data_IF_668929854512
#
_entry.id   IF_668929854512
#
_cell.length_a   1.000
_cell.length_b   1.000
_cell.length_c   1.000
_cell.angle_alpha   90.00
_cell.angle_beta   90.00
_cell.angle_gamma   90.00
#
_symmetry.space_group_name_H-M   'P 1'
#
loop_
_entity.id
_entity.type
_entity.pdbx_description
1 polymer ?
#
# COMPACT_ATOMS: atom_id res chain seq x y z
N UNK A 1 -20.78 -4.20 -17.30
CA UNK A 1 -20.39 -4.97 -15.77
C UNK A 1 -18.99 -6.43 -16.70
N UNK A 2 -17.95 -6.18 -16.04
CA UNK A 2 -16.77 -7.02 -15.79
C UNK A 2 -16.99 -8.64 -15.80
N UNK A 3 -16.26 -9.26 -16.73
CA UNK A 3 -16.58 -10.90 -16.75
C UNK A 3 -15.45 -11.25 -15.66
N UNK A 4 -15.96 -12.57 -14.93
CA UNK A 4 -15.20 -13.38 -14.27
C UNK A 4 -14.55 -14.43 -15.07
N UNK A 5 -12.86 -14.94 -14.76
CA UNK A 5 -12.86 -15.99 -15.17
C UNK A 5 -11.53 -16.62 -13.88
N UNK A 6 -11.81 -17.92 -13.86
CA UNK A 6 -10.84 -18.87 -12.63
C UNK A 6 -11.24 -18.41 -11.37
N UNK A 7 -12.31 -17.85 -10.94
CA UNK A 7 -12.61 -18.17 -9.77
C UNK A 7 -13.27 -19.16 -9.11
N UNK A 8 -12.46 -20.28 -8.46
CA UNK A 8 -12.63 -21.59 -8.26
C UNK A 8 -12.75 -21.43 -6.74
N UNK A 9 -13.71 -22.29 -6.21
CA UNK A 9 -13.93 -22.20 -4.48
C UNK A 9 -12.29 -22.49 -3.71
N UNK A 10 -11.62 -23.40 -4.34
CA UNK A 10 -10.67 -23.50 -3.71
C UNK A 10 -9.21 -22.50 -3.55
N UNK A 11 -9.41 -21.52 -3.99
CA UNK A 11 -8.90 -20.82 -4.39
C UNK A 11 -8.78 -18.97 -4.28
N UNK A 12 -10.48 -19.03 -4.36
CA UNK A 12 -11.17 -17.76 -3.87
C UNK A 12 -11.21 -17.43 -2.39
N UNK A 13 -11.28 -16.48 -1.53
CA UNK A 13 -11.09 -16.03 -0.63
C UNK A 13 -12.76 -16.37 0.19
N UNK A 14 -12.74 -16.25 1.31
CA UNK A 14 -14.08 -16.74 2.05
C UNK A 14 -15.78 -16.14 1.39
N UNK A 15 -15.52 -15.40 1.24
CA UNK A 15 -16.21 -14.11 1.07
C UNK A 15 -16.80 -14.78 -0.58
N UNK A 16 -16.04 -14.97 -1.74
CA UNK A 16 -16.23 -15.56 -2.94
C UNK A 16 -16.55 -17.07 -3.24
N UNK A 17 -16.11 -18.11 -1.82
CA UNK A 17 -16.71 -19.37 -1.56
C UNK A 17 -17.83 -19.15 -1.91
N UNK A 18 -19.02 -18.02 -0.97
CA UNK A 18 -20.64 -17.94 -0.57
C UNK A 18 -21.00 -18.15 -2.14
N UNK A 19 -20.46 -17.95 -3.24
CA UNK A 19 -21.80 -17.53 -4.40
C UNK A 19 -21.68 -18.72 -5.37
N UNK A 20 -21.45 -19.94 -5.15
CA UNK A 20 -21.32 -20.99 -6.05
C UNK A 20 -20.90 -21.27 -7.14
N UNK A 21 -19.46 -20.56 -6.77
CA UNK A 21 -18.50 -21.07 -7.89
C UNK A 21 -18.33 -22.08 -8.11
N UNK A 22 -17.23 -22.57 -9.45
CA UNK A 22 -17.32 -23.86 -10.03
C UNK A 22 -15.81 -24.33 -9.09
N UNK A 23 -16.14 -25.82 -8.73
CA UNK A 23 -15.00 -26.61 -8.66
C UNK A 23 -13.53 -26.46 -9.30
N UNK A 24 -11.95 -25.76 -8.57
CA UNK A 24 -11.18 -26.48 -9.60
C UNK A 24 -11.09 -27.71 -9.49
N UNK A 25 -11.06 -28.62 -8.93
CA UNK A 25 -10.70 -30.20 -8.53
C UNK A 25 -11.75 -30.63 -10.46
N UNK A 26 -12.83 -29.99 -10.39
CA UNK A 26 -13.53 -30.41 -10.90
C UNK A 26 -13.18 -29.75 -12.70
N UNK A 27 -12.28 -28.89 -12.69
CA UNK A 27 -12.27 -28.54 -13.92
C UNK A 27 -10.79 -28.65 -14.64
N UNK A 28 -9.91 -29.53 -13.55
CA UNK A 28 -8.71 -30.48 -14.28
C UNK A 28 -8.98 -31.06 -15.33
N UNK A 29 -7.79 -31.14 -16.21
CA UNK A 29 -7.93 -32.18 -17.10
C UNK A 29 -6.33 -32.75 -17.55
N UNK A 30 -6.37 -33.89 -18.09
CA UNK A 30 -5.60 -34.86 -18.45
C UNK A 30 -4.43 -33.63 -19.64
N UNK A 31 -4.92 -33.03 -20.42
CA UNK A 31 -4.42 -32.10 -21.62
C UNK A 31 -4.78 -30.85 -21.40
N UNK A 32 -4.75 -29.61 -21.75
CA UNK A 32 -4.75 -28.33 -22.38
C UNK A 32 -5.46 -28.17 -23.83
N UNK A 33 -6.09 -27.88 -24.04
CA UNK A 33 -6.24 -27.17 -25.84
C UNK A 33 -5.03 -27.28 -26.38
N UNK A 34 -4.85 -27.10 -27.35
CA UNK A 34 -3.76 -27.09 -28.92
C UNK A 34 -3.96 -26.06 -28.87
N UNK A 35 -4.17 -24.40 -27.69
CA UNK A 35 -3.46 -23.42 -27.99
C UNK A 35 -3.17 -22.88 -27.07
N UNK A 36 -2.93 -23.74 -25.63
CA UNK A 36 -2.72 -23.67 -24.22
C UNK A 36 -1.56 -22.67 -24.17
N UNK A 37 -0.50 -22.82 -24.66
CA UNK A 37 1.03 -21.67 -25.23
C UNK A 37 0.62 -20.27 -25.24
N UNK A 38 -0.33 -20.52 -26.08
CA UNK A 38 -1.11 -18.87 -26.57
C UNK A 38 -2.08 -18.30 -25.46
N UNK A 39 -2.22 -19.26 -24.73
CA UNK A 39 -3.67 -18.79 -23.23
C UNK A 39 -2.47 -17.87 -22.44
N UNK A 40 -1.83 -18.91 -21.83
CA UNK A 40 -0.81 -18.47 -21.16
C UNK A 40 0.08 -17.35 -21.48
N UNK A 41 0.38 -17.17 -22.22
CA UNK A 41 1.00 -16.06 -23.02
C UNK A 41 0.11 -14.74 -22.98
N UNK A 42 -1.15 -15.07 -23.08
CA UNK A 42 -2.34 -13.88 -23.09
C UNK A 42 -2.38 -13.91 -21.71
N UNK A 43 -2.65 -14.40 -20.89
CA UNK A 43 -2.96 -14.90 -19.18
C UNK A 43 -1.71 -12.88 -18.63
N UNK A 44 -0.24 -13.91 -18.85
CA UNK A 44 0.89 -13.11 -18.53
C UNK A 44 1.16 -12.02 -19.07
N UNK A 45 0.80 -11.67 -19.99
CA UNK A 45 0.74 -10.04 -20.85
C UNK A 45 -0.55 -9.27 -20.06
N UNK A 46 -0.93 -9.88 -19.21
CA UNK A 46 -2.60 -8.55 -19.01
C UNK A 46 -2.17 -7.91 -18.41
N UNK A 47 -2.91 -6.50 -17.89
CA UNK A 47 -2.66 -5.91 -16.76
C UNK A 47 -3.24 -6.47 -15.74
N UNK A 48 -2.07 -5.92 -14.57
CA UNK A 48 -2.30 -6.04 -13.45
C UNK A 48 -3.27 -5.41 -12.36
N UNK A 49 -4.12 -5.24 -11.98
CA UNK A 49 -5.14 -4.06 -10.93
C UNK A 49 -4.66 -4.16 -9.37
N UNK A 50 -4.74 -5.02 -8.90
CA UNK A 50 -4.63 -5.35 -7.80
C UNK A 50 -3.65 -6.31 -7.36
N UNK A 51 -3.07 -6.14 -6.22
CA UNK A 51 -1.83 -7.21 -5.82
C UNK A 51 -2.05 -7.19 -4.17
N UNK A 52 -1.64 -8.65 -4.44
CA UNK A 52 -1.38 -9.15 -2.84
C UNK A 52 -0.08 -9.27 -3.09
N UNK A 53 0.93 -9.73 -1.26
CA UNK A 53 1.88 -10.06 -1.33
C UNK A 53 1.82 -11.55 -0.78
N UNK A 54 0.37 -12.12 -0.92
CA UNK A 54 -0.19 -13.45 0.21
C UNK A 54 0.53 -14.46 -1.01
N UNK A 55 1.48 -15.47 -0.56
CA UNK A 55 1.33 -16.86 -1.17
C UNK A 55 -0.05 -18.09 -0.52
N UNK A 56 -0.38 -18.27 -1.83
CA UNK A 56 -1.15 -20.05 -0.76
C UNK A 56 -0.86 -21.40 -1.69
N UNK A 57 -0.69 -22.19 -0.96
CA UNK A 57 -0.08 -23.14 -1.31
C UNK A 57 -1.25 -23.52 -2.27
N UNK A 58 -0.52 -24.78 -3.37
CA UNK A 58 -1.49 -25.13 -4.84
C UNK A 58 -2.38 -25.96 -4.15
N UNK A 59 -3.59 -25.41 -3.92
CA UNK A 59 -4.87 -25.73 -3.45
C UNK A 59 -5.06 -27.49 -4.01
N UNK A 60 -4.66 -28.21 -4.95
CA UNK A 60 -4.62 -29.45 -5.97
C UNK A 60 -3.90 -30.30 -5.40
N UNK A 61 -2.72 -29.79 -5.13
CA UNK A 61 -1.16 -30.65 -4.67
C UNK A 61 -0.33 -30.27 -3.46
N UNK A 62 -0.52 -29.07 -2.99
CA UNK A 62 0.00 -28.94 -1.49
C UNK A 62 1.26 -28.67 -1.60
N UNK A 63 2.29 -28.99 -2.74
CA UNK A 63 3.85 -28.77 -2.74
C UNK A 63 4.50 -27.70 -2.97
N UNK A 64 3.72 -27.00 -3.79
CA UNK A 64 3.99 -25.91 -4.07
C UNK A 64 3.86 -24.02 -3.34
N UNK A 65 4.05 -22.52 -3.70
CA UNK A 65 3.78 -21.73 -2.84
C UNK A 65 3.75 -21.26 -4.03
N UNK A 66 2.28 -20.75 -4.37
CA UNK A 66 1.79 -19.95 -5.67
C UNK A 66 2.01 -18.23 -5.13
N UNK A 67 2.65 -17.39 -5.26
CA UNK A 67 3.33 -16.26 -5.03
C UNK A 67 2.15 -15.33 -5.63
N UNK A 68 1.45 -13.85 -5.00
CA UNK A 68 0.66 -13.07 -5.24
C UNK A 68 -0.55 -14.12 -5.48
N UNK A 69 -0.89 -14.75 -4.84
CA UNK A 69 -2.25 -15.55 -4.94
C UNK A 69 -3.39 -14.62 -4.12
N UNK A 70 -4.32 -13.93 -5.10
CA UNK A 70 -5.55 -13.10 -5.58
C UNK A 70 -5.24 -11.75 -5.97
N UNK A 71 -3.71 -11.87 -6.27
CA UNK A 71 -3.52 -10.58 -6.99
C UNK A 71 -4.80 -11.37 -8.28
N UNK A 72 -5.28 -9.80 -9.02
CA UNK A 72 -5.98 -9.68 -10.15
C UNK A 72 -5.37 -9.22 -11.35
N UNK A 73 -5.77 -9.71 -12.72
CA UNK A 73 -5.16 -9.58 -13.27
C UNK A 73 -6.63 -9.24 -14.44
N UNK A 74 -6.12 -8.10 -15.69
CA UNK A 74 -7.14 -7.74 -16.84
C UNK A 74 -6.78 -7.61 -18.11
N UNK A 75 -7.90 -7.86 -18.92
CA UNK A 75 -7.91 -7.27 -20.15
C UNK A 75 -8.61 -5.72 -20.71
N UNK A 76 -9.70 -5.82 -19.76
CA UNK A 76 -10.30 -4.41 -19.48
C UNK A 76 -11.54 -5.02 -20.08
N UNK A 77 -11.95 -6.35 -20.12
CA UNK A 77 -13.69 -6.83 -20.46
C UNK A 77 -13.62 -8.00 -19.47
N UNK A 78 -12.36 -9.08 -18.96
CA UNK A 78 -12.29 -9.88 -17.94
C UNK A 78 -11.25 -9.83 -17.18
N UNK A 79 -11.86 -10.30 -15.87
CA UNK A 79 -10.86 -10.56 -14.80
C UNK A 79 -11.00 -12.18 -14.06
N UNK A 80 -9.55 -12.07 -13.94
CA UNK A 80 -8.78 -13.34 -13.29
C UNK A 80 -8.15 -13.06 -12.15
N UNK A 81 -7.73 -14.12 -11.22
CA UNK A 81 -6.40 -14.51 -10.11
C UNK A 81 -5.21 -14.42 -10.86
N UNK A 82 -4.04 -14.18 -10.77
CA UNK A 82 -2.99 -14.39 -11.06
C UNK A 82 -2.84 -16.07 -11.08
N UNK A 83 -2.65 -16.59 -10.03
CA UNK A 83 -2.89 -18.04 -9.66
C UNK A 83 -3.78 -19.05 -10.71
N UNK A 84 -4.97 -18.62 -11.83
CA UNK A 84 -5.26 -19.16 -12.68
C UNK A 84 -4.05 -19.51 -13.46
N UNK A 85 -2.97 -18.72 -13.97
CA UNK A 85 -2.01 -18.95 -14.78
C UNK A 85 -0.70 -20.15 -13.94
N UNK A 86 -1.09 -20.86 -13.11
CA UNK A 86 -0.35 -21.72 -12.22
C UNK A 86 -1.34 -23.54 -12.67
N UNK A 87 -2.43 -22.79 -12.07
CA UNK A 87 -3.57 -23.94 -12.68
C UNK A 87 -3.69 -24.19 -14.35
N UNK A 88 -3.94 -23.67 -14.82
CA UNK A 88 -4.12 -23.88 -16.54
C UNK A 88 -2.04 -24.29 -17.42
N UNK A 89 -1.17 -24.27 -16.61
CA UNK A 89 -0.15 -24.53 -17.20
C UNK A 89 0.75 -25.92 -16.36
N UNK A 90 0.10 -26.44 -15.39
CA UNK A 90 0.32 -27.18 -14.37
C UNK A 90 -0.67 -28.45 -14.37
N UNK A 91 -1.85 -28.12 -14.29
CA UNK A 91 -3.11 -29.09 -14.22
C UNK A 91 -4.58 -28.73 -15.34
N UNK A 92 -3.92 -27.94 -16.40
CA UNK A 92 -4.41 -28.09 -17.58
C UNK A 92 -6.33 -27.47 -17.30
N UNK A 93 -6.30 -26.56 -16.31
CA UNK A 93 -7.35 -26.50 -15.89
C UNK A 93 -8.17 -25.83 -16.86
N UNK A 94 -9.76 -26.09 -17.22
CA UNK A 94 -10.70 -25.81 -17.98
C UNK A 94 -10.91 -24.11 -17.89
N UNK A 95 -10.51 -23.40 -18.66
CA UNK A 95 -11.57 -22.00 -18.77
C UNK A 95 -12.74 -22.16 -19.67
N UNK A 96 -13.76 -21.11 -18.99
CA UNK A 96 -14.81 -20.56 -19.76
C UNK A 96 -14.66 -20.68 -21.43
N UNK A 97 -15.41 -21.33 -22.13
CA UNK A 97 -15.42 -21.43 -23.46
C UNK A 97 -15.54 -19.85 -23.98
N UNK A 98 -16.26 -19.25 -23.20
CA UNK A 98 -16.61 -18.06 -23.59
C UNK A 98 -15.54 -17.06 -23.63
N UNK A 99 -14.46 -17.20 -22.58
CA UNK A 99 -13.07 -16.64 -22.18
C UNK A 99 -12.02 -16.87 -23.20
N UNK A 100 -12.29 -18.04 -23.61
CA UNK A 100 -11.14 -18.67 -24.55
C UNK A 100 -11.50 -17.73 -26.14
N UNK A 101 -13.45 -17.90 -26.41
CA UNK A 101 -13.66 -17.82 -27.84
C UNK A 101 -13.30 -16.21 -27.99
N UNK A 102 -12.97 -15.40 -26.55
CA UNK A 102 -12.86 -14.08 -26.53
C UNK A 102 -11.40 -13.81 -26.58
N UNK A 103 -10.50 -14.72 -26.32
CA UNK A 103 -9.14 -14.97 -26.63
C UNK A 103 -7.93 -14.67 -28.07
N UNK A 104 -9.19 -16.17 -28.83
CA UNK A 104 -8.99 -16.42 -29.84
C UNK A 104 -9.34 -15.11 -30.87
N UNK A 105 -10.51 -14.70 -30.48
CA UNK A 105 -11.02 -13.42 -31.30
C UNK A 105 -10.19 -12.69 -31.76
N UNK A 106 -9.41 -12.36 -30.27
CA UNK A 106 -8.41 -11.02 -30.11
C UNK A 106 -6.91 -11.27 -30.31
N UNK A 107 -6.62 -12.65 -31.35
CA UNK A 107 -6.08 -13.26 -32.14
C UNK A 107 -4.42 -13.78 -30.50
N UNK A 108 -5.05 -13.71 -29.26
CA UNK A 108 -4.33 -13.64 -28.30
C UNK A 108 -3.56 -12.52 -27.83
N UNK A 109 -3.72 -11.45 -28.25
CA UNK A 109 -3.16 -9.87 -27.70
C UNK A 109 -4.19 -9.34 -26.80
N UNK A 110 -2.94 -8.89 -25.27
CA UNK A 110 -4.13 -8.06 -24.57
C UNK A 110 -4.40 -6.84 -25.38
N UNK A 111 -5.84 -5.99 -25.48
CA UNK A 111 -6.03 -4.64 -25.61
C UNK A 111 -5.81 -3.57 -24.66
N UNK A 112 -4.97 -2.99 -25.26
CA UNK A 112 -4.36 -1.82 -24.41
C UNK A 112 -5.84 -1.10 -23.33
N UNK A 113 -5.10 -1.77 -22.05
CA UNK A 113 -6.13 -1.22 -21.24
C UNK A 113 -5.94 0.20 -20.77
N UNK A 114 -7.05 1.25 -21.00
CA UNK A 114 -6.72 2.46 -20.27
C UNK A 114 -6.63 3.07 -18.73
N UNK A 115 -6.02 3.69 -18.10
CA UNK A 115 -6.23 3.83 -17.04
C UNK A 115 -7.44 3.69 -16.23
N UNK A 116 -8.48 4.74 -16.73
CA UNK A 116 -9.93 4.76 -16.57
C UNK A 116 -10.90 3.83 -16.15
N UNK A 117 -10.14 2.67 -17.44
CA UNK A 117 -11.14 1.30 -17.56
C UNK A 117 -10.57 0.55 -16.36
N UNK A 118 -9.47 0.08 -16.16
CA UNK A 118 -9.03 -0.38 -14.85
C UNK A 118 -9.21 0.00 -13.83
N UNK A 119 -9.17 1.44 -13.38
CA UNK A 119 -10.07 2.40 -11.99
C UNK A 119 -11.61 1.64 -11.72
N UNK A 120 -12.41 1.38 -13.04
CA UNK A 120 -14.04 1.10 -13.46
C UNK A 120 -13.94 -0.16 -12.98
N UNK A 121 -12.82 -1.20 -13.05
CA UNK A 121 -12.69 -2.43 -12.77
C UNK A 121 -12.59 -2.63 -11.46
N UNK A 122 -11.75 -2.06 -10.54
CA UNK A 122 -11.13 -1.94 -9.71
C UNK A 122 -12.29 -1.54 -8.52
N UNK A 123 -12.94 -0.46 -8.84
CA UNK A 123 -14.42 -0.59 -8.10
C UNK A 123 -15.56 -1.06 -8.18
N UNK A 124 -15.36 -1.63 -9.35
CA UNK A 124 -16.96 -2.92 -9.23
C UNK A 124 -16.34 -3.61 -8.55
N UNK A 125 -15.04 -4.37 -8.34
CA UNK A 125 -14.16 -5.58 -7.67
C UNK A 125 -14.57 -5.20 -5.81
N UNK A 126 -13.79 -3.78 -5.73
CA UNK A 126 -13.70 -3.61 -4.56
C UNK A 126 -14.77 -2.23 -3.65
N UNK A 127 -15.88 -2.48 -3.98
CA UNK A 127 -16.64 -1.30 -3.55
C UNK A 127 -16.33 -0.72 -2.38
N UNK A 128 -16.19 -1.42 -1.04
CA UNK A 128 -15.70 -1.02 0.43
C UNK A 128 -14.21 -0.80 0.23
N UNK A 129 -13.39 -0.64 -0.70
CA UNK A 129 -11.87 -0.20 -0.89
C UNK A 129 -12.13 1.12 -1.97
N UNK A 130 -13.07 1.60 -2.52
CA UNK A 130 -13.35 3.31 -2.56
C UNK A 130 -13.29 3.88 -1.35
N UNK A 131 -12.58 5.15 -1.35
CA UNK A 131 -11.79 6.15 -0.24
C UNK A 131 -13.68 6.21 0.34
N UNK A 132 -13.88 5.66 0.68
CA UNK A 132 -15.40 6.22 1.75
C UNK A 132 -14.52 7.16 2.79
N UNK A 133 -14.51 8.25 2.77
CA UNK A 133 -14.65 9.32 3.68
C UNK A 133 -15.13 8.58 4.93
N UNK A 134 -14.53 8.97 6.21
CA UNK A 134 -14.47 8.09 7.52
C UNK A 134 -15.59 7.26 7.52
N UNK A 135 -15.16 5.91 8.50
CA UNK A 135 -14.93 6.10 10.03
C UNK A 135 -14.11 5.35 10.79
N UNK A 136 -13.42 5.41 12.06
CA UNK A 136 -12.80 4.85 13.49
C UNK A 136 -13.24 3.53 13.63
N UNK A 137 -12.15 2.96 13.82
CA UNK A 137 -11.94 2.92 15.09
C UNK A 137 -10.47 2.92 15.98
N UNK A 138 -9.37 2.85 15.61
CA UNK A 138 -7.99 3.43 15.96
C UNK A 138 -7.62 4.26 14.61
N UNK A 139 -6.82 5.26 14.95
CA UNK A 139 -6.32 6.34 13.86
C UNK A 139 -4.68 6.40 14.19
N UNK A 140 -4.27 5.32 15.19
CA UNK A 140 -2.65 5.39 15.26
C UNK A 140 -2.30 5.32 14.13
N UNK A 141 -1.15 6.19 14.47
CA UNK A 141 -0.23 7.16 13.02
C UNK A 141 1.18 7.07 13.67
N UNK A 142 1.90 6.70 12.94
CA UNK A 142 3.56 7.62 13.12
C UNK A 142 3.49 8.68 12.07
N UNK A 143 3.89 9.77 12.62
CA UNK A 143 4.02 11.19 11.87
C UNK A 143 5.34 11.50 12.33
N UNK A 144 6.34 12.12 11.15
CA UNK A 144 7.64 13.16 11.21
C UNK A 144 7.45 13.79 10.30
N UNK A 145 8.51 15.07 10.78
CA UNK A 145 8.13 16.10 9.51
C UNK A 145 10.04 16.14 9.00
N UNK A 146 10.26 16.55 7.71
CA UNK A 146 11.16 16.64 7.53
C UNK A 146 11.18 18.06 6.35
N UNK A 147 12.69 18.69 5.98
CA UNK A 147 12.44 19.63 4.78
C UNK A 147 11.71 18.87 3.40
N UNK A 148 11.44 19.60 2.87
CA UNK A 148 11.01 19.44 1.09
C UNK A 148 11.84 18.24 0.39
N UNK A 149 11.49 17.39 0.67
CA UNK A 149 11.95 16.11 -0.38
C UNK A 149 12.47 16.59 -1.61
N UNK A 150 13.79 16.28 -1.78
CA UNK A 150 14.82 16.17 -3.15
C UNK A 150 14.20 14.60 -3.86
N UNK A 151 14.44 14.70 -5.25
CA UNK A 151 14.46 13.11 -5.63
C UNK A 151 15.48 12.31 -4.77
N UNK A 152 16.50 12.76 -4.52
CA UNK A 152 17.61 12.02 -4.14
C UNK A 152 17.69 12.10 -2.47
N UNK A 153 16.59 12.91 -1.73
CA UNK A 153 15.79 12.23 -0.38
C UNK A 153 14.71 11.19 -0.46
N UNK A 154 14.28 11.20 -1.35
CA UNK A 154 12.87 10.23 -1.59
C UNK A 154 13.49 9.27 -1.55
N UNK A 155 14.82 9.15 -2.95
CA UNK A 155 15.19 7.72 -2.93
C UNK A 155 15.90 7.06 -1.35
N UNK A 156 16.75 7.67 -0.83
CA UNK A 156 16.68 7.45 0.62
C UNK A 156 16.30 7.19 1.29
N UNK A 157 14.77 8.01 1.33
CA UNK A 157 13.71 7.53 2.04
C UNK A 157 13.02 6.01 2.38
N UNK A 158 13.05 6.13 0.59
CA UNK A 158 12.63 4.79 0.02
C UNK A 158 13.16 3.24 0.42
N UNK A 159 14.87 3.74 0.47
CA UNK A 159 16.07 2.76 1.07
C UNK A 159 16.05 2.64 2.33
N UNK A 160 15.77 3.35 2.82
CA UNK A 160 15.68 3.10 4.42
C UNK A 160 14.54 2.69 4.90
N UNK A 161 13.15 2.82 4.54
CA UNK A 161 12.28 1.90 4.34
C UNK A 161 12.32 0.49 4.27
N UNK A 162 12.96 0.30 3.24
CA UNK A 162 13.47 -0.96 2.84
C UNK A 162 14.20 -1.60 3.25
N UNK A 163 15.23 -0.97 3.83
CA UNK A 163 16.25 -1.33 4.84
C UNK A 163 15.81 -1.91 6.31
N UNK A 164 14.30 -0.99 6.88
CA UNK A 164 13.88 -0.87 8.14
C UNK A 164 12.78 -2.75 8.08
N UNK A 165 12.87 -2.98 6.80
CA UNK A 165 11.66 -4.41 6.13
C UNK A 165 10.29 -3.47 5.92
N UNK A 166 10.12 -2.47 5.72
CA UNK A 166 9.21 -1.92 5.28
C UNK A 166 9.22 -1.52 3.51
N UNK A 167 8.48 -2.23 2.87
CA UNK A 167 8.60 -2.04 0.91
C UNK A 167 7.83 -1.42 0.80
N UNK A 168 7.69 0.40 0.16
CA UNK A 168 6.92 1.13 -0.71
C UNK A 168 6.81 0.63 -2.23
N UNK A 169 7.86 -0.51 -2.43
CA UNK A 169 7.30 -1.44 -3.89
C UNK A 169 7.24 -2.74 -3.63
N UNK A 170 6.65 -3.58 -3.61
CA UNK A 170 6.45 -5.05 -3.38
C UNK A 170 7.91 -5.49 -4.29
N UNK A 171 8.96 -6.37 -3.31
CA UNK A 171 10.05 -7.04 -3.99
C UNK A 171 9.62 -8.11 -5.23
N UNK A 172 8.37 -8.62 -4.82
CA UNK A 172 8.33 -9.80 -5.63
C UNK A 172 7.24 -9.41 -7.16
N UNK A 173 6.53 -8.18 -6.91
CA UNK A 173 5.90 -7.73 -8.25
C UNK A 173 6.34 -6.49 -9.04
N UNK A 174 7.32 -5.51 -8.07
CA UNK A 174 7.58 -4.20 -8.80
C UNK A 174 6.61 -2.90 -9.05
N UNK A 175 5.64 -3.54 -8.25
CA UNK A 175 4.25 -2.37 -8.93
C UNK A 175 3.80 -1.77 -7.84
N UNK A 176 4.22 -0.46 -7.96
CA UNK A 176 3.73 0.70 -6.70
C UNK A 176 2.00 0.59 -6.88
N UNK A 177 1.20 0.84 -6.11
CA UNK A 177 0.09 1.17 -6.17
C UNK A 177 0.31 2.76 -4.67
N UNK A 178 -0.94 3.76 -5.60
CA UNK A 178 -0.62 5.02 -4.41
C UNK A 178 -1.49 5.91 -5.60
N UNK A 179 -1.77 7.44 -4.64
CA UNK A 179 -2.30 8.24 -5.04
C UNK A 179 -1.46 9.73 -4.75
N UNK A 180 -1.47 10.24 -6.10
CA UNK A 180 -1.16 12.03 -5.86
C UNK A 180 -2.54 12.47 -5.99
N UNK A 181 -2.87 13.67 -5.01
CA UNK A 181 -3.16 14.45 -4.78
C UNK A 181 -2.46 15.70 -5.58
N UNK A 182 -3.31 16.54 -5.98
CA UNK A 182 -3.04 17.90 -6.55
C UNK A 182 -3.06 19.25 -5.90
N UNK A 183 -3.27 20.36 -5.90
CA UNK A 183 -3.54 21.47 -5.56
C UNK A 183 -5.02 21.97 -5.38
N UNK A 184 -5.47 21.32 -6.85
CA UNK A 184 -6.90 21.14 -7.51
C UNK A 184 -7.61 20.13 -6.51
N UNK A 185 -7.29 19.79 -5.74
CA UNK A 185 -7.77 18.60 -5.01
C UNK A 185 -8.27 17.38 -5.86
N UNK A 186 -7.52 17.30 -6.90
CA UNK A 186 -8.12 16.40 -8.03
C UNK A 186 -6.76 14.65 -7.64
N UNK A 187 -7.41 13.40 -7.67
CA UNK A 187 -6.77 12.52 -6.92
C UNK A 187 -6.42 11.50 -8.03
N UNK A 188 -5.15 11.54 -8.26
CA UNK A 188 -4.80 10.68 -10.00
C UNK A 188 -3.99 9.54 -9.35
N UNK A 189 -3.97 8.32 -9.66
CA UNK A 189 -3.04 7.37 -9.14
C UNK A 189 -2.07 7.64 -9.82
N UNK A 190 -1.07 6.72 -8.92
CA UNK A 190 0.33 6.62 -8.64
C UNK A 190 0.60 5.25 -9.04
N UNK A 191 0.99 4.95 -10.41
CA UNK A 191 1.45 3.22 -11.16
C UNK A 191 2.59 3.08 -10.89
N UNK A 192 3.10 2.26 -10.87
CA UNK A 192 5.35 2.06 -11.45
C UNK A 192 5.97 1.59 -10.44
N UNK A 193 7.21 1.86 -10.65
CA UNK A 193 8.18 1.44 -9.46
C UNK A 193 8.15 2.80 -8.60
N UNK A 194 9.84 2.22 -7.67
CA UNK A 194 10.57 3.12 -6.76
C UNK A 194 10.54 4.60 -7.12
N UNK A 195 11.17 4.60 -8.36
CA UNK A 195 11.14 6.05 -9.01
C UNK A 195 10.25 6.90 -9.09
N UNK A 196 9.00 6.17 -9.91
CA UNK A 196 8.06 7.06 -10.10
C UNK A 196 7.56 7.43 -8.16
N UNK A 197 7.76 6.49 -7.79
CA UNK A 197 7.10 6.97 -6.28
C UNK A 197 7.89 8.08 -5.67
N UNK A 198 9.29 8.12 -5.71
CA UNK A 198 10.61 9.21 -5.52
C UNK A 198 10.13 10.44 -6.33
N UNK A 199 9.65 10.42 -7.75
CA UNK A 199 9.59 11.60 -8.21
C UNK A 199 8.05 12.30 -7.95
N UNK A 200 7.15 11.58 -7.64
CA UNK A 200 5.98 12.02 -6.85
C UNK A 200 6.36 12.54 -5.50
N UNK A 201 7.07 12.30 -4.68
CA UNK A 201 7.74 12.73 -3.00
C UNK A 201 8.15 14.01 -3.42
N UNK A 202 8.94 14.34 -4.35
CA UNK A 202 10.04 15.40 -4.73
C UNK A 202 9.02 16.31 -5.38
N UNK A 203 8.45 16.06 -6.51
CA UNK A 203 7.35 16.88 -7.10
C UNK A 203 6.05 17.88 -6.66
N UNK A 204 6.74 19.29 -7.06
CA UNK A 204 5.87 20.15 -6.42
C UNK A 204 4.21 20.12 -6.58
N UNK A 205 4.20 19.72 -7.60
CA UNK A 205 2.56 19.38 -8.07
C UNK A 205 2.00 18.72 -7.10
N UNK A 206 2.42 17.85 -6.50
CA UNK A 206 1.72 16.44 -5.62
C UNK A 206 1.57 17.36 -4.30
N UNK A 207 0.63 17.95 -3.47
CA UNK A 207 0.10 18.15 -2.04
C UNK A 207 0.21 17.18 -1.31
N UNK A 208 -0.06 16.13 -1.61
CA UNK A 208 -0.38 14.69 -0.89
C UNK A 208 -0.45 13.66 -1.58
N UNK A 209 0.78 12.34 -1.19
CA UNK A 209 1.20 11.16 -1.84
C UNK A 209 0.68 10.39 -1.17
N UNK A 210 -0.05 9.91 -1.46
CA UNK A 210 -1.02 8.45 -0.45
C UNK A 210 -0.23 6.95 -1.55
N UNK A 211 0.60 6.36 -0.74
CA UNK A 211 1.23 4.51 -1.09
C UNK A 211 0.96 3.46 0.24
N UNK A 212 0.81 2.37 -0.38
CA UNK A 212 1.18 0.85 0.04
C UNK A 212 2.43 0.87 0.71
N UNK A 213 2.46 0.65 1.73
CA UNK A 213 4.00 0.37 2.48
C UNK A 213 3.64 -1.03 3.20
N UNK A 214 4.32 -2.07 2.32
CA UNK A 214 4.23 -3.01 2.87
C UNK A 214 5.24 -3.99 4.23
N UNK A 215 5.02 -4.68 4.83
CA UNK A 215 5.66 -5.26 5.82
C UNK A 215 5.87 -6.99 5.92
N UNK A 216 6.65 -7.32 5.35
CA UNK A 216 6.54 -9.11 4.92
C UNK A 216 6.35 -9.24 3.68
N UNK A 217 4.95 -10.10 3.69
CA UNK A 217 4.39 -10.88 2.73
C UNK A 217 3.23 -10.71 3.32
N UNK A 218 2.04 -10.54 4.09
CA UNK A 218 0.61 -10.28 3.81
C UNK A 218 0.42 -8.75 4.49
N UNK A 219 0.97 -8.03 5.19
CA UNK A 219 0.97 -6.86 6.11
C UNK A 219 1.52 -5.82 5.03
N UNK A 220 -0.06 -4.67 5.18
CA UNK A 220 0.50 -3.37 4.81
C UNK A 220 0.23 -2.71 5.44
N UNK A 221 0.57 -1.37 5.42
CA UNK A 221 0.08 0.07 5.98
C UNK A 221 0.13 1.54 5.38
N UNK A 222 -0.44 2.08 5.13
CA UNK A 222 -0.73 3.40 4.61
C UNK A 222 0.39 4.07 4.81
N UNK A 223 1.06 4.61 3.81
CA UNK A 223 2.12 5.85 3.81
C UNK A 223 1.41 6.89 3.05
N UNK A 224 1.63 7.77 3.99
CA UNK A 224 1.06 9.43 3.27
C UNK A 224 2.39 10.75 3.41
N UNK A 225 2.68 11.19 2.41
CA UNK A 225 3.37 12.10 2.55
C UNK A 225 2.83 13.25 1.98
N UNK A 226 2.83 14.66 3.05
CA UNK A 226 2.13 15.63 2.80
C UNK A 226 3.06 16.90 2.93
N UNK A 227 2.75 17.69 2.20
CA UNK A 227 3.15 19.07 2.19
C UNK A 227 2.37 20.32 2.75
N UNK A 228 3.07 20.35 4.27
CA UNK A 228 2.72 21.40 5.22
C UNK A 228 3.10 22.51 5.16
N UNK A 229 3.96 23.34 4.38
CA UNK A 229 4.30 24.31 3.71
C UNK A 229 5.38 24.52 2.85
N UNK A 230 5.72 25.69 2.50
CA UNK A 230 6.69 25.57 1.55
C UNK A 230 7.96 24.76 1.55
N UNK A 231 8.55 24.36 2.42
CA UNK A 231 9.76 23.79 3.21
C UNK A 231 9.73 22.58 3.50
N UNK A 232 8.57 22.49 4.05
CA UNK A 232 8.08 21.58 5.16
C UNK A 232 7.10 20.14 4.69
N UNK A 233 7.39 19.09 4.35
CA UNK A 233 6.36 17.90 4.66
C UNK A 233 6.86 16.98 6.16
N UNK A 234 5.29 16.49 5.98
CA UNK A 234 5.19 15.26 7.29
C UNK A 234 4.84 14.12 5.93
N UNK A 235 5.61 13.30 6.71
CA UNK A 235 5.38 11.95 6.50
C UNK A 235 4.93 10.82 7.47
N UNK A 236 3.45 10.46 7.10
CA UNK A 236 2.92 9.61 7.89
C UNK A 236 2.50 8.44 7.74
N UNK A 237 2.37 7.34 8.29
CA UNK A 237 2.91 6.17 8.61
C UNK A 237 1.50 5.47 9.06
N UNK A 238 0.13 4.78 8.72
CA UNK A 238 -0.80 4.36 9.49
C UNK A 238 -0.55 2.90 10.28
N UNK A 239 -0.13 3.22 11.59
CA UNK A 239 0.56 1.64 12.21
C UNK A 239 -0.78 1.33 12.39
N UNK A 240 -2.32 1.69 12.72
CA UNK A 240 -3.68 1.08 13.18
C UNK A 240 -3.65 0.11 12.04
N UNK A 241 -3.51 0.07 10.39
CA UNK A 241 -3.33 -0.74 9.50
C UNK A 241 -2.92 -1.98 10.25
N UNK A 242 -1.64 -2.33 10.80
CA UNK A 242 -1.06 -3.51 11.32
C UNK A 242 -1.82 -4.18 12.67
N UNK A 243 -1.94 -5.24 13.08
CA UNK A 243 -2.45 -5.99 13.70
C UNK A 243 -1.81 -5.70 15.27
N UNK A 244 -2.22 -5.42 16.14
CA UNK A 244 -1.89 -4.98 17.07
C UNK A 244 -0.15 -5.76 17.50
N UNK A 245 -0.30 -7.24 17.99
CA UNK A 245 0.91 -8.15 18.00
C UNK A 245 2.30 -7.57 16.91
N UNK A 246 1.83 -7.44 15.82
CA UNK A 246 3.05 -6.73 14.85
C UNK A 246 3.21 -5.34 15.19
N UNK A 247 2.13 -4.29 15.62
CA UNK A 247 2.65 -3.22 15.88
C UNK A 247 3.90 -2.89 16.42
N UNK A 248 4.47 -2.66 17.38
CA UNK A 248 5.51 -2.75 17.86
C UNK A 248 6.63 -3.02 17.19
N UNK A 249 7.07 -4.07 16.46
CA UNK A 249 7.78 -4.28 15.48
C UNK A 249 7.81 -3.10 14.29
N UNK A 250 6.45 -3.00 13.77
CA UNK A 250 6.32 -1.74 12.88
C UNK A 250 6.97 -0.36 13.27
N UNK A 251 6.45 0.19 14.59
CA UNK A 251 6.77 1.33 15.32
C UNK A 251 8.51 1.17 15.75
N UNK A 252 8.80 -0.18 16.10
CA UNK A 252 10.25 -0.10 16.08
C UNK A 252 11.37 0.13 14.61
N UNK A 253 10.33 -0.51 13.66
CA UNK A 253 10.79 -0.01 12.60
C UNK A 253 11.24 1.01 11.74
N UNK A 254 10.24 2.02 12.17
CA UNK A 254 9.76 3.49 11.88
C UNK A 254 10.94 4.11 12.98
N UNK A 255 11.34 3.92 14.11
CA UNK A 255 12.22 4.54 14.73
C UNK A 255 13.66 4.31 14.35
N UNK A 256 13.90 2.81 14.16
CA UNK A 256 15.15 3.32 12.97
C UNK A 256 15.42 4.14 11.54
N UNK A 257 14.00 4.01 10.80
CA UNK A 257 14.27 5.27 10.06
C UNK A 257 14.72 6.47 10.34
N UNK A 258 13.83 6.96 11.48
CA UNK A 258 14.32 8.12 11.95
C UNK A 258 15.57 8.44 12.50
N UNK A 259 16.67 7.33 12.95
CA UNK A 259 17.57 7.05 13.46
C UNK A 259 18.57 6.90 12.69
N UNK A 260 18.57 6.79 11.20
CA UNK A 260 18.61 6.85 9.74
C UNK A 260 19.10 8.47 9.60
N UNK A 261 18.29 9.48 9.58
CA UNK A 261 18.10 10.79 9.56
C UNK A 261 17.67 11.16 10.10
N UNK A 262 18.22 11.39 11.37
CA UNK A 262 18.03 12.56 13.04
C UNK A 262 18.04 13.26 13.03
N UNK A 263 19.07 14.20 11.60
CA UNK A 263 19.78 15.41 11.27
C UNK A 263 18.57 16.18 10.81
N UNK A 264 17.83 15.37 9.77
CA UNK A 264 16.37 15.53 9.12
C UNK A 264 15.50 16.26 9.37
N UNK A 265 15.08 15.37 10.78
CA UNK A 265 13.97 14.97 11.32
C UNK A 265 13.69 16.92 12.00
N UNK A 266 12.83 17.67 11.86
CA UNK A 266 11.95 18.52 12.36
C UNK A 266 11.10 18.50 13.68
N UNK A 267 10.12 17.12 13.83
CA UNK A 267 9.74 16.63 14.79
C UNK A 267 9.04 15.35 14.45
N UNK A 268 8.63 14.78 15.48
CA UNK A 268 7.20 13.55 15.29
C UNK A 268 6.56 13.24 16.68
N UNK A 269 5.69 12.45 16.32
CA UNK A 269 4.75 12.20 17.10
C UNK A 269 4.42 10.61 17.13
N UNK A 270 4.63 9.80 17.65
CA UNK A 270 4.06 8.67 18.31
C UNK A 270 2.77 8.24 18.69
N UNK A 271 1.69 8.09 18.53
CA UNK A 271 0.22 7.78 19.17
C UNK A 271 -0.22 5.98 18.55
N UNK A 272 0.41 5.14 19.29
CA UNK A 272 -0.18 3.83 18.74
C UNK A 272 -1.78 3.80 19.18
N UNK A 273 -2.48 4.72 19.88
CA UNK A 273 -3.93 4.46 20.18
C UNK A 273 -4.72 5.05 19.57
N UNK A 274 -3.80 6.28 18.62
CA UNK A 274 -4.88 7.19 18.11
C UNK A 274 -5.47 8.13 18.88
N UNK A 275 -5.39 8.78 20.11
CA UNK A 275 -5.89 9.48 21.00
C UNK A 275 -5.75 10.88 20.62
N UNK A 276 -4.79 11.19 20.06
CA UNK A 276 -4.19 12.63 19.42
C UNK A 276 -4.28 12.73 18.12
N UNK A 277 -5.16 12.12 17.51
CA UNK A 277 -5.12 12.57 15.96
C UNK A 277 -6.10 13.09 15.72
N UNK A 278 -7.03 13.94 16.59
CA UNK A 278 -7.42 15.11 16.13
C UNK A 278 -6.89 16.35 15.80
N UNK A 279 -5.60 15.83 17.13
CA UNK A 279 -4.58 17.38 17.21
C UNK A 279 -3.74 18.37 16.15
N UNK A 280 -3.89 19.38 16.00
CA UNK A 280 -2.94 19.98 14.83
C UNK A 280 -1.69 19.87 15.17
N UNK A 281 -1.06 18.69 14.90
CA UNK A 281 0.60 18.21 15.01
C UNK A 281 1.28 19.87 14.06
N UNK A 282 0.78 19.69 12.78
CA UNK A 282 2.19 20.33 11.73
C UNK A 282 1.70 22.05 12.68
N UNK A 283 1.08 22.37 13.06
CA UNK A 283 1.01 24.00 13.54
C UNK A 283 1.58 24.03 15.24
N UNK A 284 1.94 22.44 15.79
CA UNK A 284 2.42 22.29 17.25
C UNK A 284 4.33 21.86 16.71
N UNK A 285 4.81 20.92 15.85
CA UNK A 285 5.75 20.81 16.16
C UNK A 285 6.47 21.92 14.62
N UNK A 286 6.13 22.40 13.61
CA UNK A 286 6.41 23.20 12.26
C UNK A 286 5.71 24.40 12.51
N UNK A 287 4.63 24.86 12.80
CA UNK A 287 4.08 26.35 12.68
C UNK A 287 4.42 26.63 14.03
N UNK A 288 3.50 27.79 14.11
CA UNK A 288 3.36 29.33 15.28
C UNK A 288 2.32 28.95 16.16
N UNK A 289 2.34 29.37 18.00
CA UNK A 289 1.32 29.26 18.69
C UNK A 289 0.62 28.15 18.38
N UNK A 290 0.94 27.01 17.60
CA UNK A 290 -0.72 25.47 18.19
C UNK A 290 0.13 25.41 19.56
N UNK A 291 -0.42 24.53 20.25
CA UNK A 291 -0.96 23.93 21.11
C UNK A 291 -1.73 23.08 21.32
N UNK A 292 -1.26 21.75 22.54
CA UNK A 292 -1.76 20.60 21.97
C UNK A 292 -2.40 20.05 23.98
N UNK A 293 -3.86 19.82 23.82
CA UNK A 293 -4.40 19.03 25.02
C UNK A 293 -4.38 17.85 24.89
N UNK A 294 -3.88 17.03 24.01
CA UNK A 294 -4.13 15.23 24.14
C UNK A 294 -2.48 14.62 23.83
N UNK A 295 -2.23 13.97 25.54
CA UNK A 295 -0.92 13.87 25.01
C UNK A 295 -0.35 12.47 24.12
N UNK A 296 -0.14 11.98 22.76
CA UNK A 296 0.30 10.93 22.38
C UNK A 296 1.17 10.61 23.08
N UNK A 297 1.84 8.71 22.67
CA UNK A 297 2.58 8.13 23.53
C UNK A 297 4.03 8.65 23.74
N UNK A 298 4.59 9.61 22.48
CA UNK A 298 5.72 9.84 22.53
C UNK A 298 6.05 11.37 21.45
N UNK A 299 6.46 12.16 21.61
CA UNK A 299 6.19 13.55 20.66
C UNK A 299 7.88 13.88 20.94
N UNK A 300 8.69 14.27 19.79
CA UNK A 300 9.83 14.67 19.61
C UNK A 300 9.74 16.12 19.27
N UNK A 301 10.19 16.99 19.73
CA UNK A 301 10.20 18.84 19.18
C UNK A 301 11.23 19.43 19.16
N UNK A 302 11.58 19.94 18.17
CA UNK A 302 12.77 20.75 18.47
C UNK A 302 13.51 21.68 19.71
N UNK A 303 14.54 21.82 19.90
CA UNK A 303 15.23 22.25 21.28
C UNK A 303 14.63 23.67 21.14
N UNK A 304 15.03 24.25 20.38
CA UNK A 304 14.51 26.10 20.35
C UNK A 304 13.17 26.02 20.43
N UNK A 305 12.11 24.98 19.80
CA UNK A 305 10.99 25.13 20.04
C UNK A 305 10.22 24.77 21.67
N UNK A 306 10.95 23.77 22.55
CA UNK A 306 10.37 23.79 23.61
C UNK A 306 9.77 24.75 24.52
N UNK A 307 10.58 26.07 24.67
CA UNK A 307 9.76 26.94 25.68
C UNK A 307 8.39 27.88 24.74
N UNK A 308 8.39 27.19 23.43
CA UNK A 308 6.68 27.46 23.28
C UNK A 308 5.86 27.21 23.17
N UNK A 309 6.10 26.05 24.04
CA UNK A 309 5.23 25.06 24.88
C UNK A 309 5.21 24.74 25.99
N UNK A 310 4.23 25.75 27.08
CA UNK A 310 4.16 25.32 28.37
C UNK A 310 3.63 24.02 28.76
N UNK A 311 2.57 23.56 28.42
CA UNK A 311 2.68 22.12 28.19
C UNK A 311 3.66 20.72 28.56
N UNK A 312 4.82 20.90 28.16
CA UNK A 312 5.98 20.46 28.47
C UNK A 312 7.02 20.67 29.64
N UNK A 313 6.59 21.96 29.80
CA UNK A 313 7.36 22.39 31.15
C UNK A 313 7.68 21.75 31.92
N UNK A 314 6.54 20.68 32.45
CA UNK A 314 7.06 19.40 33.58
C UNK A 314 7.33 18.58 33.32
N UNK A 315 7.73 18.25 31.79
CA UNK A 315 8.10 16.77 31.91
C UNK A 315 9.51 16.76 31.49
N UNK A 316 10.21 15.04 31.69
CA UNK A 316 11.31 14.70 31.89
C UNK A 316 11.76 15.02 29.96
N UNK A 317 12.73 15.81 29.79
CA UNK A 317 13.03 15.62 28.36
C UNK A 317 14.39 14.65 27.86
N UNK A 318 14.03 13.51 26.97
CA UNK A 318 15.12 12.84 26.29
C UNK A 318 16.03 14.39 25.00
N UNK A 319 17.21 14.10 25.21
CA UNK A 319 17.80 14.63 23.94
C UNK A 319 18.09 13.59 22.95
N UNK A 320 17.84 13.81 21.80
CA UNK A 320 17.35 12.93 20.45
C UNK A 320 18.20 13.89 19.13
N UNK A 321 19.30 13.94 19.11
CA UNK A 321 19.95 14.96 17.58
C UNK A 321 19.57 16.45 18.39
N UNK A 322 18.42 16.87 17.09
CA UNK A 322 18.36 18.21 17.34
C UNK A 322 17.03 18.62 18.18
N UNK A 323 16.58 17.49 18.45
CA UNK A 323 15.09 17.45 19.38
C UNK A 323 14.64 17.31 20.91
N UNK A 324 14.45 17.48 21.54
CA UNK A 324 14.02 16.85 22.63
C UNK A 324 12.55 15.81 22.73
N UNK A 325 12.69 14.55 23.40
CA UNK A 325 12.08 13.95 23.07
C UNK A 325 10.98 13.48 24.92
N UNK A 326 9.67 13.51 24.92
CA UNK A 326 8.84 14.14 25.81
C UNK A 326 7.58 12.44 25.64
N UNK A 327 7.58 11.91 26.58
CA UNK A 327 6.66 10.42 26.36
C UNK A 327 5.43 10.90 27.43
N UNK A 328 4.30 10.31 27.45
CA UNK A 328 3.25 10.63 27.93
C UNK A 328 3.73 10.39 29.31
N UNK A 329 3.24 11.05 30.32
CA UNK A 329 3.50 11.56 31.66
C UNK A 329 2.26 10.38 32.36
#
# INVERSE_FOLDING_TARGET
>A
MTKRAGFYQEISGPDAAADGAPSLRDAVRSSGPWDEDRILAYLESAREIYTTMGARRDALTDDEWIAGSESLMTDGTWIWPIDLMHYVRRHHVSLPQEFLDHMRAGGYTVPAVSDERARQIFREEFPDSAPTAVSSKSAAFFTWYVPKLTSAAADRLLAHLDSAGLFAVPPLTGALFGFCETPTGTREPLMGDGAVLAAALAESRCTRVEFTCWKGYDQSLTGIVRRTDETTQSITLRIADIPEPDREEAVAALVRILDQDAAGCRGFVIDRTGVSAAQDWDGVLTGTGARFTTWPDTIGILRERVPEHPELAGSEATEYGALHVFHRP
#
